data_IF_133443425449
#
_entry.id   IF_133443425449
#
_cell.length_a   1.000
_cell.length_b   1.000
_cell.length_c   1.000
_cell.angle_alpha   90.00
_cell.angle_beta   90.00
_cell.angle_gamma   90.00
#
_symmetry.space_group_name_H-M   'P 1'
#
loop_
_entity.id
_entity.type
_entity.pdbx_description
1 polymer ?
#
# COMPACT_ATOMS: atom_id res chain seq x y z
N UNK A 1 0.33 -12.46 -26.07
CA UNK A 1 0.72 -13.30 -25.04
C UNK A 1 0.42 -14.85 -24.94
N UNK A 2 -0.98 -14.58 -25.35
CA UNK A 2 -1.34 -16.20 -26.00
C UNK A 2 -0.69 -17.40 -26.35
N UNK A 3 -0.11 -17.25 -26.92
CA UNK A 3 1.03 -17.48 -28.01
C UNK A 3 1.86 -18.27 -26.82
N UNK A 4 2.47 -17.46 -26.12
CA UNK A 4 4.01 -18.26 -24.68
C UNK A 4 3.16 -18.70 -23.96
N UNK A 5 1.98 -18.43 -23.33
CA UNK A 5 0.80 -19.23 -22.29
C UNK A 5 0.80 -21.07 -23.17
N UNK A 6 0.26 -20.69 -24.14
CA UNK A 6 0.20 -22.09 -25.42
C UNK A 6 0.91 -22.88 -25.38
N UNK A 7 2.44 -22.25 -25.74
CA UNK A 7 3.02 -23.32 -26.07
C UNK A 7 4.02 -23.43 -24.39
N UNK A 8 3.67 -22.65 -23.22
CA UNK A 8 4.34 -23.54 -21.56
C UNK A 8 3.35 -24.39 -21.48
N UNK A 9 2.04 -24.25 -20.92
CA UNK A 9 1.10 -25.41 -21.26
C UNK A 9 0.86 -26.51 -22.26
N UNK A 10 1.41 -26.56 -23.74
CA UNK A 10 1.58 -27.42 -24.36
C UNK A 10 0.31 -27.76 -24.88
N UNK A 11 -0.26 -26.38 -25.14
CA UNK A 11 -2.04 -26.82 -25.79
C UNK A 11 -1.94 -26.36 -27.12
N UNK A 12 -2.39 -27.01 -27.81
CA UNK A 12 -2.68 -27.16 -29.42
C UNK A 12 -3.58 -25.73 -29.78
N UNK A 13 -4.70 -25.24 -29.11
CA UNK A 13 -5.48 -24.21 -29.02
C UNK A 13 -5.54 -22.86 -28.46
N UNK A 14 -5.08 -21.88 -28.36
CA UNK A 14 -5.29 -20.58 -27.76
C UNK A 14 -5.60 -21.10 -26.40
N UNK A 15 -5.54 -20.13 -25.30
CA UNK A 15 -6.31 -20.24 -24.05
C UNK A 15 -7.80 -19.45 -24.70
N UNK A 16 -8.69 -19.17 -23.67
CA UNK A 16 -9.91 -18.57 -23.50
C UNK A 16 -9.50 -17.31 -22.89
N UNK A 17 -9.80 -16.15 -23.13
CA UNK A 17 -9.19 -14.95 -22.64
C UNK A 17 -10.20 -13.64 -22.52
N UNK A 18 -10.26 -12.70 -21.15
CA UNK A 18 -11.01 -11.68 -21.99
C UNK A 18 -10.29 -10.64 -21.75
N UNK A 19 -9.92 -9.52 -22.67
CA UNK A 19 -9.42 -8.65 -22.67
C UNK A 19 -9.85 -7.80 -23.02
N UNK A 20 -9.70 -6.54 -22.57
CA UNK A 20 -9.67 -4.37 -22.21
C UNK A 20 -8.72 -3.73 -22.14
N UNK A 21 -8.94 -2.76 -22.85
CA UNK A 21 -8.11 -1.61 -22.84
C UNK A 21 -8.65 -0.96 -21.77
N UNK A 22 -7.71 -0.10 -21.32
CA UNK A 22 -8.39 0.91 -19.78
C UNK A 22 -7.80 2.23 -20.24
N UNK A 23 -8.96 3.04 -19.53
CA UNK A 23 -8.34 4.46 -19.57
C UNK A 23 -7.84 5.59 -18.69
N UNK A 24 -8.20 5.07 -17.50
CA UNK A 24 -8.03 5.07 -15.94
C UNK A 24 -7.78 3.83 -15.00
N UNK A 25 -7.25 3.64 -14.31
CA UNK A 25 -6.88 2.59 -12.76
C UNK A 25 -8.38 2.27 -12.44
N UNK A 26 -9.67 2.53 -12.34
CA UNK A 26 -10.69 2.76 -12.11
C UNK A 26 -11.28 1.43 -12.83
N UNK A 27 -11.17 1.82 -13.96
CA UNK A 27 -11.78 0.54 -15.27
C UNK A 27 -10.94 -0.43 -15.69
N UNK A 28 -9.81 -0.36 -15.44
CA UNK A 28 -8.76 -1.99 -14.63
C UNK A 28 -9.44 -2.50 -13.45
N UNK A 29 -9.84 -1.65 -12.57
CA UNK A 29 -10.38 -2.51 -11.71
C UNK A 29 -11.39 -2.76 -11.72
N UNK A 30 -12.42 -2.17 -12.00
CA UNK A 30 -13.56 -2.84 -12.68
C UNK A 30 -13.84 -4.00 -13.07
N UNK A 31 -12.67 -4.26 -14.31
CA UNK A 31 -12.52 -4.63 -15.25
C UNK A 31 -12.63 -6.49 -14.89
N UNK A 32 -11.42 -6.05 -13.62
CA UNK A 32 -10.92 -7.28 -12.54
C UNK A 32 -12.52 -7.98 -12.38
N UNK A 33 -12.88 -6.84 -11.20
CA UNK A 33 -14.25 -7.51 -10.62
C UNK A 33 -15.42 -7.66 -11.61
N UNK A 34 -15.63 -7.40 -12.42
CA UNK A 34 -16.50 -7.77 -13.58
C UNK A 34 -16.16 -9.04 -14.45
N UNK A 35 -14.74 -9.17 -14.50
CA UNK A 35 -14.44 -10.72 -15.25
C UNK A 35 -14.65 -11.84 -14.48
N UNK A 36 -14.33 -11.40 -12.40
CA UNK A 36 -14.81 -12.48 -11.39
C UNK A 36 -15.92 -12.53 -11.31
N UNK A 37 -16.57 -11.27 -11.20
CA UNK A 37 -18.72 -12.16 -11.00
C UNK A 37 -18.75 -12.95 -12.50
N UNK A 38 -18.34 -12.91 -13.35
CA UNK A 38 -18.98 -13.67 -14.48
C UNK A 38 -18.26 -15.15 -14.73
N UNK A 39 -17.36 -15.42 -13.71
CA UNK A 39 -16.61 -17.08 -13.71
C UNK A 39 -18.28 -18.11 -13.32
N UNK A 40 -18.20 -19.15 -14.08
CA UNK A 40 -19.02 -20.12 -13.61
C UNK A 40 -19.01 -20.47 -12.23
N UNK A 41 -20.03 -20.87 -11.00
CA UNK A 41 -20.16 -20.59 -9.99
C UNK A 41 -19.54 -21.76 -8.89
N UNK A 42 -18.95 -22.92 -9.76
CA UNK A 42 -17.99 -23.48 -9.12
C UNK A 42 -16.96 -22.97 -9.03
N UNK A 43 -16.21 -22.48 -10.02
CA UNK A 43 -15.00 -21.85 -10.17
C UNK A 43 -15.03 -20.88 -9.12
N UNK A 44 -16.16 -20.02 -8.96
CA UNK A 44 -15.92 -18.74 -7.59
C UNK A 44 -15.84 -19.81 -6.46
N UNK A 45 -16.34 -20.67 -6.34
CA UNK A 45 -16.38 -21.65 -4.67
C UNK A 45 -14.79 -21.63 -4.41
N UNK A 46 -14.15 -22.43 -5.19
CA UNK A 46 -12.82 -23.06 -5.49
C UNK A 46 -12.05 -22.02 -5.09
N UNK A 47 -11.83 -20.44 -5.50
CA UNK A 47 -11.19 -19.31 -5.09
C UNK A 47 -11.84 -18.66 -3.91
N UNK A 48 -12.79 -19.07 -2.79
CA UNK A 48 -13.50 -18.89 -2.05
C UNK A 48 -13.21 -19.97 -0.82
N UNK A 49 -13.12 -21.07 -1.31
CA UNK A 49 -12.62 -22.13 0.14
C UNK A 49 -10.90 -22.33 -0.35
N UNK A 50 -10.28 -21.40 -0.95
CA UNK A 50 -8.75 -21.24 -1.15
C UNK A 50 -8.54 -20.41 -1.98
N UNK A 51 -8.10 -19.44 -0.75
CA UNK A 51 -7.59 -18.15 -0.87
C UNK A 51 -6.29 -17.56 -1.51
N UNK A 52 -5.59 -18.70 -1.82
CA UNK A 52 -4.45 -18.49 -2.49
C UNK A 52 -4.12 -19.62 -3.81
N UNK A 53 -5.60 -19.76 -4.38
CA UNK A 53 -5.81 -19.79 -5.65
C UNK A 53 -5.46 -19.24 -6.73
N UNK A 54 -4.55 -18.75 -7.92
CA UNK A 54 -4.49 -18.27 -8.64
C UNK A 54 -5.17 -18.57 -9.66
N UNK A 55 -5.16 -17.26 -10.97
CA UNK A 55 -5.38 -17.52 -12.38
C UNK A 55 -4.12 -16.93 -13.28
N UNK A 56 -4.36 -16.85 -14.34
CA UNK A 56 -3.30 -16.31 -15.11
C UNK A 56 -3.74 -15.14 -15.70
N UNK A 57 -3.38 -13.95 -15.67
CA UNK A 57 -3.77 -12.64 -16.16
C UNK A 57 -2.32 -12.35 -16.86
N UNK A 58 -2.47 -10.90 -17.62
CA UNK A 58 -1.46 -10.41 -17.57
C UNK A 58 -1.63 -8.99 -18.32
N UNK A 59 -0.88 -7.60 -18.37
CA UNK A 59 -0.80 -6.24 -18.64
C UNK A 59 -0.30 -6.60 -20.31
N UNK A 60 -0.19 -5.21 -20.96
CA UNK A 60 0.07 -5.00 -22.48
C UNK A 60 1.59 -5.94 -22.04
N UNK A 61 2.76 -5.45 -21.03
CA UNK A 61 4.52 -5.98 -21.40
C UNK A 61 4.58 -7.60 -20.07
N UNK A 62 3.21 -8.09 -19.35
CA UNK A 62 4.22 -9.08 -18.27
C UNK A 62 2.82 -9.96 -17.95
N UNK A 63 2.98 -11.34 -17.82
CA UNK A 63 1.88 -12.49 -17.16
C UNK A 63 2.30 -12.38 -15.83
N UNK A 64 1.14 -12.54 -15.24
CA UNK A 64 1.56 -12.67 -13.72
C UNK A 64 0.61 -13.50 -13.63
N UNK A 65 -0.43 -13.65 -11.52
CA UNK A 65 -1.24 -14.20 -11.44
C UNK A 65 -1.93 -13.59 -10.59
N UNK A 66 -3.11 -13.66 -11.02
CA UNK A 66 -4.59 -12.83 -10.22
C UNK A 66 -4.94 -13.66 -9.12
N UNK A 67 -5.32 -13.41 -8.05
CA UNK A 67 -5.55 -13.71 -6.69
C UNK A 67 -6.95 -13.17 -6.47
N UNK A 68 -7.91 -13.96 -7.04
CA UNK A 68 -9.27 -13.77 -7.10
C UNK A 68 -9.43 -14.05 -5.43
N UNK A 69 -9.37 -14.55 -4.60
CA UNK A 69 -9.12 -15.63 -2.97
C UNK A 69 -9.41 -14.37 -1.94
N UNK A 70 -8.09 -13.22 -2.58
CA UNK A 70 -7.70 -12.21 -1.65
C UNK A 70 -8.89 -11.37 -0.77
N UNK A 71 -8.37 -10.84 0.12
CA UNK A 71 -9.80 -10.39 1.15
C UNK A 71 -10.88 -9.35 0.42
N UNK A 72 -10.05 -8.32 0.12
CA UNK A 72 -10.98 -6.99 -0.63
C UNK A 72 -11.36 -7.37 -1.52
N UNK A 73 -10.45 -7.86 -2.84
CA UNK A 73 -11.25 -8.44 -4.06
C UNK A 73 -12.16 -9.33 -4.05
N UNK A 74 -12.00 -10.63 -3.10
CA UNK A 74 -13.30 -11.58 -3.02
C UNK A 74 -14.44 -10.68 -2.55
N UNK A 75 -14.34 -9.61 -1.36
CA UNK A 75 -15.34 -8.99 -0.94
C UNK A 75 -16.13 -8.37 -2.40
N UNK A 76 -15.42 -7.30 -3.46
CA UNK A 76 -15.79 -6.78 -4.30
C UNK A 76 -16.51 -8.02 -5.61
N UNK A 77 -15.72 -8.72 -5.75
CA UNK A 77 -16.63 -9.51 -6.94
C UNK A 77 -18.06 -10.17 -6.28
N UNK A 78 -18.11 -10.54 -5.16
CA UNK A 78 -18.96 -11.41 -4.58
C UNK A 78 -20.17 -10.44 -4.17
N UNK A 79 -20.14 -9.20 -4.53
CA UNK A 79 -21.01 -8.31 -4.23
C UNK A 79 -22.07 -8.21 -5.11
N UNK A 80 -23.21 -8.26 -5.01
CA UNK A 80 -24.29 -7.68 -6.07
C UNK A 80 -24.57 -6.52 -6.95
N UNK A 81 -23.99 -5.80 -6.27
CA UNK A 81 -24.57 -4.42 -6.93
C UNK A 81 -23.46 -3.97 -7.92
N UNK A 82 -23.85 -2.33 -8.75
CA UNK A 82 -23.23 -2.65 -9.52
C UNK A 82 -21.78 -2.12 -9.17
N UNK A 83 -20.40 -3.08 -9.39
CA UNK A 83 -19.20 -2.92 -9.55
C UNK A 83 -18.74 -1.97 -9.34
N UNK A 84 -19.17 -0.54 -10.43
CA UNK A 84 -18.25 0.92 -10.01
C UNK A 84 -19.15 1.59 -8.97
N UNK A 85 -20.04 1.82 -8.39
CA UNK A 85 -20.71 2.09 -7.00
C UNK A 85 -20.46 1.31 -6.14
N UNK A 86 -20.31 -0.12 -6.31
CA UNK A 86 -19.36 -0.88 -4.54
C UNK A 86 -17.60 -0.50 -4.61
N UNK A 87 -16.87 -0.38 -5.68
CA UNK A 87 -15.42 0.02 -5.42
C UNK A 87 -15.86 1.45 -4.99
N UNK A 88 -16.30 2.24 -5.58
CA UNK A 88 -16.32 3.97 -5.07
C UNK A 88 -16.50 4.00 -3.84
N UNK A 89 -17.99 3.59 -3.21
CA UNK A 89 -18.70 3.44 -2.12
C UNK A 89 -17.45 3.16 -0.73
N UNK A 90 -16.87 1.66 -1.06
CA UNK A 90 -16.64 0.63 -0.25
C UNK A 90 -15.14 1.01 -0.26
N UNK A 91 -14.47 1.16 -1.13
CA UNK A 91 -12.61 1.42 -1.46
C UNK A 91 -12.03 2.97 -1.65
N UNK A 92 -12.85 3.48 -2.10
CA UNK A 92 -12.33 4.11 -2.72
C UNK A 92 -12.24 5.89 -1.83
N UNK A 93 -13.76 6.01 -2.02
CA UNK A 93 -14.17 7.10 -1.18
C UNK A 93 -13.35 7.22 0.28
N UNK A 94 -14.02 6.22 1.11
CA UNK A 94 -13.40 5.84 2.47
C UNK A 94 -11.60 6.16 2.85
N UNK A 95 -10.81 5.96 1.33
CA UNK A 95 -10.04 6.29 1.98
C UNK A 95 -9.17 7.64 0.84
N UNK A 96 -10.31 8.46 0.57
CA UNK A 96 -10.01 9.48 -0.41
C UNK A 96 -10.11 10.72 0.84
N UNK A 97 -11.63 10.30 1.64
CA UNK A 97 -12.20 10.90 2.69
C UNK A 97 -10.94 10.67 3.93
N UNK A 98 -10.51 9.79 3.96
CA UNK A 98 -9.28 9.23 5.67
C UNK A 98 -7.89 10.63 4.88
N UNK A 99 -7.80 10.28 3.94
CA UNK A 99 -6.63 11.49 3.33
C UNK A 99 -6.72 12.35 3.45
N UNK A 100 -7.57 12.87 2.36
CA UNK A 100 -8.10 14.52 2.99
C UNK A 100 -7.84 15.11 4.52
N UNK A 101 -8.32 14.24 5.32
CA UNK A 101 -8.70 14.56 6.72
C UNK A 101 -7.20 14.84 7.65
N UNK A 102 -6.04 14.33 6.54
CA UNK A 102 -4.65 14.00 7.51
C UNK A 102 -4.12 15.73 7.07
N UNK A 103 -4.48 16.54 7.98
CA UNK A 103 -3.71 18.01 8.18
C UNK A 103 -2.26 17.87 8.88
N UNK A 104 -1.15 18.16 8.57
CA UNK A 104 0.22 18.52 9.18
C UNK A 104 0.24 20.19 9.67
N UNK A 105 0.01 20.02 11.41
CA UNK A 105 0.86 21.03 12.09
C UNK A 105 2.06 21.56 11.64
N UNK A 106 2.79 22.44 11.82
CA UNK A 106 3.88 23.12 11.64
C UNK A 106 5.38 22.19 12.41
N UNK A 107 4.92 21.81 13.73
CA UNK A 107 5.34 20.71 14.53
C UNK A 107 5.68 19.39 13.43
N UNK A 108 4.80 18.85 12.66
CA UNK A 108 4.68 17.41 11.87
C UNK A 108 5.00 17.77 10.68
N UNK A 109 5.04 18.83 10.22
CA UNK A 109 5.55 19.12 8.58
C UNK A 109 7.30 19.29 8.69
N UNK A 110 7.35 19.60 9.97
CA UNK A 110 9.05 19.74 10.11
C UNK A 110 9.98 18.91 10.52
N UNK A 111 9.31 17.85 11.08
CA UNK A 111 9.38 16.18 11.30
C UNK A 111 9.29 15.15 10.17
N UNK A 112 8.48 15.70 9.26
CA UNK A 112 8.31 15.17 8.36
C UNK A 112 9.60 15.71 7.22
N UNK A 113 9.46 16.89 6.88
CA UNK A 113 10.62 17.31 6.86
C UNK A 113 12.63 16.19 6.78
N UNK A 114 12.38 16.59 7.93
CA UNK A 114 13.73 15.38 8.42
C UNK A 114 13.98 14.59 8.30
N UNK A 115 12.48 13.77 8.21
CA UNK A 115 12.67 12.17 7.95
C UNK A 115 12.80 11.86 6.57
N UNK A 116 12.60 13.20 5.19
CA UNK A 116 12.20 13.08 4.13
C UNK A 116 14.11 13.57 3.85
N UNK A 117 14.55 14.68 4.54
CA UNK A 117 16.02 14.54 4.51
C UNK A 117 17.06 13.72 4.79
N UNK A 118 16.58 12.72 5.71
CA UNK A 118 16.99 11.51 6.24
C UNK A 118 17.45 10.54 4.77
N UNK A 119 16.41 10.91 4.10
CA UNK A 119 16.11 9.47 2.57
C UNK A 119 17.28 10.09 1.45
N UNK A 120 17.30 11.59 1.77
CA UNK A 120 17.88 12.09 0.09
C UNK A 120 19.50 11.91 0.63
N UNK A 121 20.22 11.44 -0.41
CA UNK A 121 21.61 11.65 -0.65
C UNK A 121 22.54 12.84 0.15
N UNK A 122 23.44 12.54 0.67
CA UNK A 122 24.05 13.03 1.72
C UNK A 122 24.19 14.63 1.11
N UNK A 123 24.83 14.25 -0.34
CA UNK A 123 25.38 15.92 -0.71
C UNK A 123 23.89 17.15 -1.23
N UNK A 124 23.19 16.40 -1.04
CA UNK A 124 22.19 17.31 -1.77
C UNK A 124 21.37 17.58 -0.06
N UNK A 125 21.63 17.10 1.00
CA UNK A 125 20.78 16.70 2.50
C UNK A 125 20.71 18.66 2.94
N UNK A 126 22.40 18.98 2.71
CA UNK A 126 21.70 20.91 3.14
C UNK A 126 21.19 21.75 2.18
N UNK A 127 20.99 21.62 1.13
CA UNK A 127 20.53 22.37 0.02
C UNK A 127 18.74 22.08 0.25
N UNK A 128 18.36 20.84 0.79
CA UNK A 128 17.17 20.62 0.98
C UNK A 128 16.65 20.66 2.40
N UNK A 129 16.92 20.78 3.42
CA UNK A 129 17.53 21.22 4.46
C UNK A 129 16.76 23.20 4.60
N UNK A 130 17.72 23.73 3.76
CA UNK A 130 18.18 25.06 3.89
C UNK A 130 16.55 25.61 2.86
N UNK A 131 16.49 24.68 1.67
CA UNK A 131 15.06 25.35 0.68
C UNK A 131 13.85 25.03 2.08
N UNK A 132 13.68 23.81 2.84
CA UNK A 132 12.32 23.97 3.41
C UNK A 132 12.62 24.67 5.01
N UNK A 133 13.80 25.22 5.85
CA UNK A 133 13.92 25.60 6.80
C UNK A 133 12.77 26.56 7.31
N UNK A 134 12.21 27.70 6.18
CA UNK A 134 11.61 28.05 6.58
C UNK A 134 9.83 27.76 6.23
N UNK A 135 9.48 26.67 5.98
CA UNK A 135 8.13 26.37 5.85
C UNK A 135 7.32 26.35 7.21
N UNK A 136 6.07 27.17 7.17
CA UNK A 136 5.42 27.56 7.90
C UNK A 136 4.03 27.28 7.85
N UNK A 137 2.93 27.22 8.96
CA UNK A 137 2.04 27.10 9.12
C UNK A 137 1.49 25.65 8.50
N UNK A 138 0.10 24.89 8.56
CA UNK A 138 -0.60 24.10 8.32
C UNK A 138 -0.68 23.66 6.83
N UNK A 139 -0.41 22.15 6.70
CA UNK A 139 -0.21 21.91 5.18
C UNK A 139 -0.80 20.49 5.51
N UNK A 140 -1.81 20.42 3.95
CA UNK A 140 -2.30 19.32 3.69
C UNK A 140 -1.23 18.09 2.98
N UNK A 141 -1.04 16.77 3.42
CA UNK A 141 -0.22 16.14 2.56
C UNK A 141 0.30 16.81 0.94
N UNK A 142 -0.87 16.76 0.24
CA UNK A 142 -0.56 16.59 -1.28
C UNK A 142 -0.08 18.12 -1.42
N UNK A 143 -0.22 19.49 -0.53
CA UNK A 143 0.19 20.52 -0.74
C UNK A 143 2.10 20.28 0.10
N UNK A 144 2.55 19.38 0.89
CA UNK A 144 3.17 19.68 1.08
C UNK A 144 4.29 18.93 0.02
N UNK A 145 3.65 17.96 -0.17
CA UNK A 145 3.98 16.99 -1.47
C UNK A 145 4.47 17.54 -2.68
N UNK A 146 3.48 18.47 -2.94
CA UNK A 146 3.93 19.31 -4.65
C UNK A 146 5.02 20.69 -4.06
N UNK A 147 5.24 20.92 -2.89
CA UNK A 147 5.76 21.93 -2.45
C UNK A 147 7.34 21.41 -2.69
N UNK A 148 7.63 20.22 -2.30
CA UNK A 148 8.62 19.00 -2.12
C UNK A 148 9.19 18.60 -3.67
N UNK A 149 8.22 18.28 -4.13
CA UNK A 149 8.47 18.03 -6.03
C UNK A 149 9.01 19.00 -6.69
N UNK A 150 8.49 20.21 -6.38
CA UNK A 150 8.54 21.24 -7.45
C UNK A 150 9.87 21.97 -7.01
N UNK A 151 10.62 21.74 -5.62
CA UNK A 151 11.72 22.23 -5.01
C UNK A 151 12.72 21.29 -6.25
N UNK A 152 12.62 19.88 -6.09
CA UNK A 152 13.31 18.91 -6.47
C UNK A 152 13.34 19.49 -8.42
N UNK A 153 12.68 19.95 -8.95
CA UNK A 153 12.30 20.01 -10.19
C UNK A 153 12.90 21.70 -10.65
N UNK A 154 13.38 22.41 -10.01
CA UNK A 154 13.66 23.79 -9.76
C UNK A 154 14.63 23.42 -9.02
N UNK A 155 15.51 23.69 -8.58
CA UNK A 155 16.82 23.95 -7.89
C UNK A 155 17.84 22.44 -8.30
N UNK A 156 18.73 23.75 -8.93
CA UNK A 156 19.79 22.11 -9.45
C UNK A 156 20.64 22.30 -7.95
N UNK A 157 20.04 22.51 -7.14
CA UNK A 157 21.47 21.78 -5.81
C UNK A 157 20.56 21.19 -5.60
N UNK A 158 19.54 20.88 -6.12
CA UNK A 158 18.79 19.36 -5.60
C UNK A 158 18.63 18.08 -7.47
N UNK A 159 19.32 18.74 -7.66
CA UNK A 159 19.20 17.84 -9.33
C UNK A 159 20.85 16.88 -8.92
N UNK A 160 20.64 15.71 -9.64
CA UNK A 160 21.51 14.24 -9.86
C UNK A 160 21.62 14.86 -11.35
N UNK A 161 22.33 15.52 -12.23
CA UNK A 161 22.54 15.91 -13.59
C UNK A 161 21.29 16.34 -14.59
N UNK A 162 20.14 15.48 -15.17
CA UNK A 162 18.90 15.77 -15.67
C UNK A 162 17.87 15.32 -14.62
N UNK A 163 18.22 14.43 -13.37
CA UNK A 163 17.17 14.04 -12.86
C UNK A 163 16.82 14.52 -10.98
N UNK A 164 16.09 14.59 -10.94
CA UNK A 164 15.80 14.91 -9.24
C UNK A 164 16.59 13.66 -8.59
N UNK A 165 17.04 14.31 -6.87
CA UNK A 165 17.70 13.73 -6.11
C UNK A 165 16.99 12.87 -5.39
N UNK A 166 15.58 13.18 -5.33
CA UNK A 166 14.35 12.58 -4.84
C UNK A 166 13.36 12.45 -5.99
N UNK A 167 12.88 10.76 -5.97
CA UNK A 167 11.74 10.96 -7.19
C UNK A 167 10.45 10.78 -6.57
N UNK A 168 9.38 10.68 -7.77
CA UNK A 168 8.49 11.10 -6.50
C UNK A 168 7.59 10.09 -6.56
N UNK A 169 7.98 8.85 -6.92
CA UNK A 169 7.71 7.81 -6.48
C UNK A 169 8.22 6.75 -5.29
N UNK A 170 9.43 7.63 -4.94
CA UNK A 170 10.15 7.47 -3.57
C UNK A 170 9.45 8.44 -2.20
N UNK A 171 8.91 9.32 -2.58
CA UNK A 171 8.18 10.51 -2.03
C UNK A 171 6.88 9.97 -1.86
N UNK A 172 6.29 9.21 -2.40
CA UNK A 172 5.07 8.64 -2.10
C UNK A 172 5.07 7.53 -1.86
N UNK A 173 6.12 6.76 -1.63
CA UNK A 173 6.55 5.18 -0.82
C UNK A 173 6.99 5.63 1.03
N UNK A 174 7.08 6.94 1.20
CA UNK A 174 7.24 7.51 2.26
C UNK A 174 5.80 7.49 3.05
N UNK A 175 5.80 8.40 2.44
CA UNK A 175 4.29 9.16 2.47
C UNK A 175 3.04 8.02 3.07
N UNK A 176 2.98 7.46 1.97
CA UNK A 176 2.08 6.45 2.26
C UNK A 176 2.77 4.99 3.64
N UNK A 177 4.05 4.90 4.08
CA UNK A 177 4.19 4.32 4.66
C UNK A 177 4.63 4.84 6.36
N UNK A 178 4.17 6.42 6.27
CA UNK A 178 4.76 7.13 7.10
C UNK A 178 3.03 7.80 8.03
N UNK A 179 2.67 8.10 6.96
CA UNK A 179 1.39 8.58 7.88
C UNK A 179 0.10 7.61 8.06
N UNK A 180 -0.88 8.32 8.99
CA UNK A 180 -0.79 9.66 9.99
C UNK A 180 0.26 9.62 10.34
N UNK A 181 0.73 11.10 10.92
CA UNK A 181 1.39 11.29 11.47
C UNK A 181 0.81 11.26 13.42
N UNK A 182 1.38 11.20 14.15
CA UNK A 182 0.90 11.01 15.36
C UNK A 182 1.77 12.09 16.48
N UNK A 183 1.36 12.71 17.59
CA UNK A 183 1.82 13.35 18.85
C UNK A 183 2.46 12.28 19.71
N UNK A 184 3.85 12.45 19.73
CA UNK A 184 4.37 11.00 20.72
C UNK A 184 3.29 10.86 22.44
N UNK A 185 2.90 11.94 22.55
CA UNK A 185 1.96 11.87 23.72
C UNK A 185 1.15 10.48 23.59
N UNK A 186 0.50 10.48 22.25
CA UNK A 186 -0.33 9.17 22.41
C UNK A 186 0.15 8.12 21.93
N UNK A 187 1.36 8.21 21.94
CA UNK A 187 1.90 6.75 22.04
C UNK A 187 1.57 5.43 22.62
N UNK A 188 1.98 5.47 23.33
CA UNK A 188 1.43 4.79 24.98
C UNK A 188 -0.08 4.32 24.44
N UNK A 189 -0.76 4.99 24.64
CA UNK A 189 -2.81 4.69 24.16
C UNK A 189 -2.68 4.12 22.87
N UNK A 190 -2.42 4.73 21.70
CA UNK A 190 -2.21 3.64 20.44
C UNK A 190 -1.66 2.44 20.44
N UNK A 191 -0.39 2.03 21.09
CA UNK A 191 -0.33 0.83 21.46
C UNK A 191 -0.64 -0.11 22.13
N UNK A 192 -1.45 0.17 23.66
CA UNK A 192 -2.25 -0.78 24.06
C UNK A 192 -3.74 -0.94 23.32
N UNK A 193 -4.44 0.44 22.94
CA UNK A 193 -5.75 0.06 21.96
C UNK A 193 -5.08 -1.01 20.35
N UNK A 194 -4.12 -1.20 20.03
CA UNK A 194 -3.48 -1.93 18.86
C UNK A 194 -3.56 -3.11 19.52
N UNK A 195 -2.42 -3.74 20.46
CA UNK A 195 -1.78 -4.73 21.15
C UNK A 195 -3.04 -5.40 22.34
N UNK A 196 -4.30 -4.38 22.71
CA UNK A 196 -5.99 -5.26 23.16
C UNK A 196 -6.28 -5.79 22.01
N UNK A 197 -6.47 -5.62 20.96
CA UNK A 197 -7.16 -5.92 19.78
C UNK A 197 -6.07 -6.62 19.34
N UNK A 198 -5.47 -7.78 20.01
CA UNK A 198 -4.53 -8.75 18.96
C UNK A 198 -4.91 -9.96 20.00
N UNK A 199 -5.16 -10.93 18.75
CA UNK A 199 -5.29 -12.36 19.25
C UNK A 199 -3.64 -13.28 19.82
N UNK A 200 -4.07 -14.07 21.26
CA UNK A 200 -3.01 -14.95 21.48
C UNK A 200 -2.24 -14.46 22.82
N UNK A 201 -2.43 -13.08 23.02
CA UNK A 201 -2.04 -12.35 24.08
C UNK A 201 -2.07 -13.03 25.22
N UNK A 202 -1.75 -12.63 26.72
CA UNK A 202 -2.04 -13.08 27.95
C UNK A 202 -2.75 -11.42 28.84
N UNK A 203 -3.21 -11.87 29.82
CA UNK A 203 -3.44 -10.50 30.70
C UNK A 203 -1.78 -10.29 31.09
N UNK A 204 -1.23 -11.15 31.54
CA UNK A 204 0.44 -10.94 32.09
C UNK A 204 1.16 -10.49 31.01
N UNK A 205 1.16 -10.60 29.66
CA UNK A 205 1.93 -10.06 28.33
C UNK A 205 1.69 -8.38 28.55
N UNK A 206 0.35 -8.42 28.34
CA UNK A 206 -0.23 -7.03 28.42
C UNK A 206 0.55 -6.28 30.12
N UNK A 207 0.41 -6.56 31.06
CA UNK A 207 1.26 -5.85 32.13
C UNK A 207 2.43 -5.79 31.88
N UNK A 208 3.71 -6.76 31.53
CA UNK A 208 4.70 -6.69 31.05
C UNK A 208 5.11 -5.82 29.97
N UNK A 209 4.39 -5.83 28.70
CA UNK A 209 4.32 -4.11 27.63
C UNK A 209 4.15 -3.44 28.28
N UNK A 210 3.00 -2.96 29.34
CA UNK A 210 3.04 -1.91 29.92
C UNK A 210 3.97 -1.23 31.01
N UNK A 211 4.86 -2.25 31.60
CA UNK A 211 5.94 -1.80 32.07
C UNK A 211 7.34 -1.28 31.62
N UNK A 212 7.37 -2.37 29.97
CA UNK A 212 8.28 -1.78 29.33
C UNK A 212 8.19 -0.20 28.20
N UNK A 213 6.84 -0.13 28.14
CA UNK A 213 6.51 1.29 27.90
C UNK A 213 6.37 2.47 28.62
N UNK A 214 6.05 2.13 29.90
CA UNK A 214 6.63 3.26 30.52
C UNK A 214 7.98 3.62 30.97
N UNK A 215 9.01 2.43 30.59
CA UNK A 215 10.85 2.79 30.54
C UNK A 215 11.06 3.16 29.66
N UNK A 216 10.41 3.10 27.92
CA UNK A 216 10.80 3.48 26.86
C UNK A 216 10.31 5.30 26.96
N UNK A 217 9.55 5.56 27.52
CA UNK A 217 8.93 6.66 27.83
C UNK A 217 10.18 7.50 28.41
N UNK A 218 10.64 7.18 29.34
CA UNK A 218 11.98 7.66 30.18
C UNK A 218 13.03 7.94 29.42
N UNK A 219 13.17 6.91 28.78
CA UNK A 219 14.55 7.30 27.73
C UNK A 219 14.72 7.82 27.02
N UNK A 220 13.28 8.41 26.65
CA UNK A 220 13.03 8.81 24.89
C UNK A 220 12.53 10.52 25.51
N UNK A 221 12.38 10.75 26.18
CA UNK A 221 11.92 12.25 26.71
C UNK A 221 12.58 13.72 25.99
N UNK A 222 13.25 13.36 25.25
CA UNK A 222 13.89 14.36 24.28
C UNK A 222 14.16 13.97 22.59
N UNK A 223 13.24 12.83 22.63
CA UNK A 223 13.14 12.35 21.20
C UNK A 223 11.54 13.52 20.17
N UNK A 224 11.80 13.09 18.92
CA UNK A 224 10.73 13.52 18.24
C UNK A 224 9.52 13.97 18.47
N UNK A 225 8.64 15.31 18.22
CA UNK A 225 7.22 15.15 18.66
C UNK A 225 6.17 14.49 18.04
N UNK A 226 6.72 14.45 17.35
CA UNK A 226 5.81 13.41 16.12
C UNK A 226 6.57 11.92 15.98
N UNK A 227 5.60 10.88 15.25
CA UNK A 227 5.60 9.14 15.30
C UNK A 227 4.86 9.39 14.18
N UNK A 228 5.88 8.37 13.19
CA UNK A 228 5.10 7.73 11.97
C UNK A 228 3.97 6.62 12.55
N UNK A 229 3.21 6.62 11.46
CA UNK A 229 2.63 4.99 11.50
C UNK A 229 3.34 3.64 11.35
N UNK A 230 4.47 3.55 10.51
CA UNK A 230 5.33 2.76 10.29
C UNK A 230 5.92 2.39 11.49
N UNK A 231 6.72 3.68 12.02
CA UNK A 231 7.61 3.55 13.71
C UNK A 231 6.31 2.97 14.64
N UNK A 232 5.06 3.26 14.87
CA UNK A 232 4.38 2.16 15.94
C UNK A 232 4.12 1.42 15.77
N UNK A 233 4.09 0.57 14.30
CA UNK A 233 3.72 -1.06 14.32
C UNK A 233 5.41 -1.08 14.14
N UNK A 234 6.45 -0.91 14.28
CA UNK A 234 7.50 -1.42 14.78
C UNK A 234 7.70 -1.65 16.16
N UNK A 235 7.74 -0.43 17.08
CA UNK A 235 7.56 -0.79 18.29
C UNK A 235 6.18 -1.71 18.82
N UNK A 236 5.01 -1.63 18.34
CA UNK A 236 4.34 -2.96 18.64
C UNK A 236 5.07 -4.60 18.26
N UNK A 237 5.36 -4.56 17.38
CA UNK A 237 6.29 -5.84 16.90
C UNK A 237 7.45 -6.11 17.71
N UNK A 238 8.30 -5.04 18.12
CA UNK A 238 9.51 -5.35 19.00
C UNK A 238 9.05 -5.56 20.03
N UNK A 239 8.18 -4.73 20.96
CA UNK A 239 7.27 -4.75 22.16
C UNK A 239 7.47 -6.71 22.24
N UNK A 240 5.86 -7.17 21.42
CA UNK A 240 5.55 -8.42 21.43
C UNK A 240 7.10 -9.62 21.68
N UNK A 241 7.65 -9.47 20.42
CA UNK A 241 8.81 -9.86 20.60
C UNK A 241 10.05 -10.11 21.93
N UNK A 242 10.46 -8.61 22.51
CA UNK A 242 10.62 -8.45 23.79
C UNK A 242 9.74 -9.04 24.88
N UNK A 243 8.64 -9.49 25.37
CA UNK A 243 8.25 -9.67 26.48
C UNK A 243 7.87 -10.70 26.11
N UNK A 244 7.64 -11.75 24.81
CA UNK A 244 7.39 -13.27 24.76
C UNK A 244 8.62 -13.76 24.50
N UNK A 245 10.18 -13.50 24.78
CA UNK A 245 11.14 -14.08 23.86
C UNK A 245 11.17 -14.45 22.65
N UNK A 246 10.16 -14.62 21.53
CA UNK A 246 9.66 -15.21 20.70
C UNK A 246 10.02 -14.40 19.79
N UNK A 247 10.52 -15.21 18.50
CA UNK A 247 10.56 -14.48 17.13
C UNK A 247 9.72 -15.04 16.04
N UNK A 248 9.16 -16.00 16.56
CA UNK A 248 7.91 -17.16 15.58
C UNK A 248 6.82 -17.59 15.91
N UNK A 249 5.35 -17.14 15.78
CA UNK A 249 4.60 -17.45 16.19
C UNK A 249 3.33 -17.95 15.42
N UNK A 250 2.45 -18.45 15.63
CA UNK A 250 1.53 -19.19 14.67
C UNK A 250 0.67 -18.15 14.16
N UNK A 251 0.60 -17.21 14.66
CA UNK A 251 -0.20 -15.44 14.69
C UNK A 251 0.28 -14.81 14.03
N UNK A 252 0.34 -14.39 12.59
CA UNK A 252 0.98 -13.51 11.95
C UNK A 252 0.79 -12.07 12.30
N UNK A 253 1.44 -12.15 13.79
CA UNK A 253 1.59 -10.61 14.28
C UNK A 253 1.96 -9.17 13.02
N UNK A 254 2.84 -9.94 12.54
CA UNK A 254 3.17 -8.69 10.94
C UNK A 254 1.36 -7.69 10.83
N UNK A 255 0.50 -9.20 10.07
CA UNK A 255 -0.60 -8.96 9.35
C UNK A 255 -1.54 -8.15 10.66
N UNK A 256 -1.29 -9.22 11.81
CA UNK A 256 -2.72 -8.52 12.56
C UNK A 256 -2.29 -6.79 13.09
N UNK A 257 -1.30 -6.45 13.62
CA UNK A 257 -0.88 -5.67 14.16
C UNK A 257 -0.96 -3.85 12.35
N UNK A 258 -1.15 -4.56 11.69
CA UNK A 258 -1.37 -3.71 10.37
C UNK A 258 -2.98 -3.46 10.27
N UNK A 259 -3.63 -4.73 9.86
CA UNK A 259 -5.16 -4.80 10.10
C UNK A 259 -5.85 -3.76 11.03
N UNK A 260 -5.07 -3.99 12.55
CA UNK A 260 -6.28 -3.38 13.37
C UNK A 260 -5.41 -2.33 13.65
N UNK A 261 -4.05 -1.49 13.26
CA UNK A 261 -3.83 -0.22 12.98
C UNK A 261 -4.73 0.36 12.26
N UNK A 262 -4.92 0.07 10.84
CA UNK A 262 -5.99 0.57 10.01
C UNK A 262 -6.96 1.03 10.82
N UNK A 263 -7.86 -0.31 11.09
CA UNK A 263 -9.31 -0.21 12.25
C UNK A 263 -9.04 0.93 12.78
N UNK A 264 -7.98 1.21 13.40
CA UNK A 264 -8.50 2.23 14.60
C UNK A 264 -8.27 3.57 13.86
N UNK A 265 -7.84 3.60 12.32
CA UNK A 265 -7.26 4.67 11.71
C UNK A 265 -5.46 5.17 12.00
N UNK A 266 -5.29 4.58 12.80
CA UNK A 266 -3.76 4.50 12.69
C UNK A 266 -2.13 4.52 11.89
N UNK A 267 -3.06 4.09 10.46
CA UNK A 267 -2.22 3.60 8.90
C UNK A 267 -3.12 4.28 7.76
N UNK A 268 -2.45 4.35 6.69
CA UNK A 268 -3.11 4.73 5.74
C UNK A 268 -3.72 3.11 5.30
N UNK A 269 -5.49 3.44 5.02
CA UNK A 269 -6.15 2.41 3.93
C UNK A 269 -5.55 1.44 3.63
N UNK A 270 -6.03 -0.07 3.97
CA UNK A 270 -5.62 -0.80 2.88
C UNK A 270 -5.48 -1.12 1.70
N UNK A 271 -4.65 -0.94 0.92
CA UNK A 271 -5.34 -1.48 -0.77
C UNK A 271 -6.08 -2.39 -1.11
N UNK A 272 -6.15 -2.34 -2.07
CA UNK A 272 -7.11 -3.49 -3.26
C UNK A 272 -6.06 -4.20 -3.99
N UNK A 273 -5.35 -5.27 -3.29
CA UNK A 273 -4.28 -6.35 -3.64
C UNK A 273 -4.94 -7.19 -4.54
N UNK A 274 -5.01 -7.26 -5.94
CA UNK A 274 -5.68 -8.15 -6.69
C UNK A 274 -4.28 -9.28 -7.42
N UNK A 275 -2.97 -8.96 -7.64
CA UNK A 275 -1.98 -10.18 -8.25
C UNK A 275 -0.95 -9.86 -7.27
N UNK A 276 -0.23 -11.26 -7.75
CA UNK A 276 1.35 -11.12 -7.73
C UNK A 276 1.94 -10.75 -8.69
N UNK A 277 3.44 -10.39 -8.15
CA UNK A 277 4.23 -9.55 -9.07
C UNK A 277 5.18 -10.41 -9.90
N UNK A 278 5.03 -11.45 -9.76
CA UNK A 278 6.69 -12.43 -9.92
C UNK A 278 7.25 -12.53 -9.01
N UNK A 279 7.46 -10.62 -8.40
CA UNK A 279 9.13 -10.44 -7.58
C UNK A 279 8.66 -10.69 -6.35
N UNK A 280 9.82 -11.10 -5.59
CA UNK A 280 9.82 -11.76 -4.30
C UNK A 280 9.08 -10.49 -2.98
N UNK A 281 7.96 -11.02 -2.52
CA UNK A 281 7.50 -10.01 -1.21
C UNK A 281 6.67 -8.73 -2.17
N UNK A 282 6.48 -8.60 -3.55
CA UNK A 282 5.54 -7.65 -4.19
C UNK A 282 4.28 -8.35 -4.97
N UNK A 283 3.38 -7.70 -4.54
CA UNK A 283 1.71 -7.90 -5.06
C UNK A 283 1.41 -6.33 -5.89
N UNK A 284 0.45 -6.72 -6.58
CA UNK A 284 -0.12 -5.67 -7.44
C UNK A 284 -1.43 -5.14 -6.65
N UNK A 285 -1.28 -4.06 -6.02
CA UNK A 285 -2.17 -3.46 -5.78
C UNK A 285 -2.91 -1.84 -6.39
N UNK A 286 -3.89 -1.51 -6.12
CA UNK A 286 -4.81 -0.39 -5.98
C UNK A 286 -4.72 0.33 -4.97
N UNK A 287 -4.29 1.82 -4.78
CA UNK A 287 -3.50 2.62 -3.56
C UNK A 287 -4.47 3.73 -3.84
N UNK A 288 -5.05 4.46 -2.58
CA UNK A 288 -4.92 6.33 -3.25
C UNK A 288 -3.91 6.55 -2.18
N UNK A 289 -2.71 7.26 -3.77
CA UNK A 289 -2.01 8.02 -3.13
C UNK A 289 -2.10 9.05 -1.94
N UNK A 290 -1.40 9.04 -0.78
CA UNK A 290 -2.09 10.19 -0.08
C UNK A 290 -1.70 11.35 -0.20
N UNK A 291 -0.60 11.76 -0.88
CA UNK A 291 0.37 12.77 -1.95
C UNK A 291 -0.25 13.15 -3.06
N UNK A 292 -0.58 12.33 -4.03
CA UNK A 292 -1.13 12.77 -4.88
C UNK A 292 -3.00 12.84 -5.02
N UNK A 293 -3.60 12.22 -4.28
CA UNK A 293 -4.98 12.37 -3.57
C UNK A 293 -5.96 11.42 -4.96
N UNK A 294 -4.93 10.91 -5.50
CA UNK A 294 -5.75 9.58 -6.71
C UNK A 294 -5.43 8.67 -6.41
N UNK A 295 -6.50 7.51 -7.46
CA UNK A 295 -6.34 6.05 -7.47
C UNK A 295 -5.05 6.05 -8.25
N UNK A 296 -4.49 4.96 -7.82
CA UNK A 296 -3.33 4.72 -8.54
C UNK A 296 -2.59 3.01 -9.08
N UNK A 297 -2.02 2.58 -9.18
CA UNK A 297 -1.18 0.91 -9.30
C UNK A 297 -0.22 0.61 -8.49
N UNK A 298 -0.14 0.33 -7.86
CA UNK A 298 1.25 -0.19 -7.32
C UNK A 298 1.83 -1.09 -6.70
N UNK A 299 3.17 -1.19 -6.64
CA UNK A 299 3.69 -2.83 -6.06
C UNK A 299 3.94 -2.42 -4.41
N UNK A 300 2.94 -3.21 -3.28
CA UNK A 300 2.82 -3.20 -1.97
C UNK A 300 3.77 -4.71 -1.82
N UNK A 301 3.74 -4.66 -0.72
CA UNK A 301 4.27 -5.57 0.23
C UNK A 301 2.70 -6.59 0.57
N UNK A 302 2.94 -8.01 1.09
CA UNK A 302 1.80 -8.95 0.75
C UNK A 302 0.73 -8.30 2.55
N UNK A 303 1.28 -7.22 3.45
CA UNK A 303 0.12 -6.76 4.00
C UNK A 303 -0.57 -5.42 3.40
N UNK A 304 0.11 -4.68 2.77
CA UNK A 304 -0.11 -3.72 2.06
C UNK A 304 0.08 -2.20 2.99
N UNK A 305 1.36 -2.73 3.83
CA UNK A 305 2.07 -1.65 5.05
C UNK A 305 3.19 -0.42 4.05
N UNK A 306 3.69 -0.96 2.93
CA UNK A 306 4.59 -0.21 2.31
C UNK A 306 4.28 -0.66 0.42
N UNK A 307 4.96 0.26 0.02
CA UNK A 307 4.83 0.11 -1.28
C UNK A 307 5.16 1.35 -2.36
N UNK A 308 5.13 0.74 -3.56
CA UNK A 308 5.60 2.42 -4.60
C UNK A 308 5.10 2.50 -5.97
N UNK A 309 4.59 3.93 -6.30
CA UNK A 309 3.64 3.73 -7.02
C UNK A 309 4.54 3.21 -8.74
N UNK A 310 3.68 2.72 -9.87
CA UNK A 310 4.41 2.25 -11.00
C UNK A 310 3.92 3.36 -11.77
N UNK A 311 4.87 4.78 -11.87
CA UNK A 311 4.55 5.30 -12.78
C UNK A 311 5.32 4.70 -14.22
N UNK A 312 6.55 4.05 -14.60
CA UNK A 312 6.62 3.78 -15.62
C UNK A 312 5.36 2.45 -16.12
N UNK A 313 4.07 2.14 -15.53
CA UNK A 313 2.59 1.67 -15.91
C UNK A 313 1.85 2.94 -16.46
N UNK A 314 2.11 3.75 -15.92
CA UNK A 314 1.18 4.80 -16.51
C UNK A 314 0.33 4.58 -17.87
N UNK A 315 1.45 5.01 -18.78
CA UNK A 315 0.88 4.69 -20.29
C UNK A 315 0.21 3.67 -20.45
N UNK A 316 -0.02 2.91 -19.71
CA UNK A 316 -0.32 1.83 -19.77
C UNK A 316 -2.03 1.63 -19.62
N UNK A 317 -2.67 2.60 -18.52
CA UNK A 317 -3.20 3.19 -17.50
C UNK A 317 -4.03 4.11 -17.60
N UNK A 318 -3.45 5.10 -18.53
CA UNK A 318 -3.99 6.59 -18.68
C UNK A 318 -4.70 6.79 -19.86
N UNK A 319 -4.86 5.39 -20.95
CA UNK A 319 -5.66 6.05 -22.07
C UNK A 319 -4.44 6.18 -23.21
N UNK A 320 -3.41 6.49 -23.02
CA UNK A 320 -1.97 7.04 -23.72
C UNK A 320 -2.38 5.93 -24.99
N UNK A 321 -2.28 4.20 -24.45
CA UNK A 321 -1.44 3.50 -25.46
C UNK A 321 -3.15 2.99 -25.81
N UNK A 322 -3.92 2.50 -26.53
CA UNK A 322 -4.95 1.75 -27.44
C UNK A 322 -4.40 0.82 -28.30
N UNK A 323 -2.96 0.79 -28.35
CA UNK A 323 -2.63 -0.81 -29.26
C UNK A 323 -2.69 -2.10 -28.19
N UNK A 324 -2.57 -2.05 -27.14
CA UNK A 324 -2.63 -3.29 -26.67
C UNK A 324 -3.41 -3.30 -25.17
N UNK A 325 -3.73 -4.57 -24.60
CA UNK A 325 -4.97 -4.78 -23.46
C UNK A 325 -4.45 -5.52 -22.18
N UNK A 326 -4.87 -5.28 -21.28
CA UNK A 326 -4.97 -5.90 -20.28
C UNK A 326 -5.77 -7.26 -20.56
N UNK A 327 -5.45 -8.61 -19.97
CA UNK A 327 -6.53 -9.74 -20.04
C UNK A 327 -6.31 -10.84 -19.36
N UNK A 328 -7.53 -11.45 -18.75
CA UNK A 328 -7.47 -12.71 -17.82
C UNK A 328 -7.78 -13.82 -18.60
N UNK A 329 -7.17 -15.07 -18.36
CA UNK A 329 -7.38 -16.16 -19.06
C UNK A 329 -8.63 -16.69 -18.02
N UNK A 330 -10.01 -16.77 -18.40
CA UNK A 330 -10.59 -16.73 -17.58
C UNK A 330 -11.29 -18.59 -17.46
N UNK A 331 -10.67 -18.82 -18.37
CA UNK A 331 -10.81 -20.74 -17.78
C UNK A 331 -9.83 -21.16 -17.44
N UNK A 332 -9.79 -21.38 -16.01
CA UNK A 332 -8.36 -21.55 -15.09
C UNK A 332 -8.26 -23.27 -15.59
N UNK A 333 -9.10 -24.28 -15.93
CA UNK A 333 -8.98 -25.52 -16.30
C UNK A 333 -8.44 -26.06 -17.17
N UNK A 334 -7.89 -24.69 -18.09
CA UNK A 334 -7.79 -25.01 -19.31
C UNK A 334 -5.86 -24.68 -19.30
N UNK A 335 -4.96 -24.40 -18.56
CA UNK A 335 -3.76 -24.66 -17.76
C UNK A 335 -3.25 -24.96 -16.51
N UNK A 336 -4.13 -24.97 -15.60
CA UNK A 336 -4.18 -25.73 -14.36
C UNK A 336 -4.41 -26.83 -14.69
N UNK A 337 -3.75 -27.67 -14.15
CA UNK A 337 -3.98 -29.37 -14.17
C UNK A 337 -4.04 -30.14 -12.96
#
# INVERSE_FOLDING_TARGET
MSTLVSAYFARDQKPSEMSRWVENPMELLVFLVDTLKQLPPKIQEEYERSPNKSMLMHSPTHAFLLKPGFNRLKEAWKDETYTYIWLRDQILKPAQEFTEQILLDEEAVQVLIELIAQKIPVNYRHYFRKTFAHLYGRKSVSELRNLILNAFEKDRGLQRGDQPALLSEELDSYLYSWLPLFPRYQLEKRIFEIIQLLPGLTVTHLNEIKKAVDKLNVLTRRSQPYLTAHILREICKSLICLITEKTSFPIDYHKEISLVSRKLGYAIPAPLIFADTNWVKEEFGFVINPGAEALELWRVDPIGSSGVPMKSWEMWLDGSRRDLDWGIYNRPFEYYK
#
